data_IF_656430393645
#
_entry.id   IF_656430393645
#
_cell.length_a   1.000
_cell.length_b   1.000
_cell.length_c   1.000
_cell.angle_alpha   90.00
_cell.angle_beta   90.00
_cell.angle_gamma   90.00
#
_symmetry.space_group_name_H-M   'P 1'
#
loop_
_entity.id
_entity.type
_entity.pdbx_description
1 polymer ?
#
# COMPACT_ATOMS: atom_id res chain seq x y z
N UNK A 1 25.49 -2.33 -17.51
CA UNK A 1 24.90 -1.32 -16.88
C UNK A 1 23.50 -0.78 -16.93
N UNK A 2 22.81 -1.83 -17.76
CA UNK A 2 21.47 -1.89 -17.73
C UNK A 2 20.75 -3.19 -16.87
N UNK A 3 21.72 -3.97 -16.73
CA UNK A 3 21.43 -5.01 -15.52
C UNK A 3 21.23 -4.30 -14.26
N UNK A 4 22.16 -3.28 -13.59
CA UNK A 4 22.33 -3.21 -12.85
C UNK A 4 21.17 -1.86 -12.24
N UNK A 5 20.31 -1.13 -12.85
CA UNK A 5 19.33 -0.71 -12.94
C UNK A 5 18.50 -1.55 -12.93
N UNK A 6 17.80 -2.71 -13.83
CA UNK A 6 17.08 -3.66 -13.84
C UNK A 6 16.57 -3.77 -12.23
N UNK A 7 17.91 -4.34 -11.61
CA UNK A 7 18.28 -5.08 -10.22
C UNK A 7 17.77 -4.08 -9.53
N UNK A 8 18.17 -2.73 -9.30
CA UNK A 8 17.95 -1.44 -8.95
C UNK A 8 16.20 -1.42 -8.45
N UNK A 9 15.41 -1.46 -9.84
CA UNK A 9 14.35 -1.14 -9.83
C UNK A 9 13.72 -2.43 -9.38
N UNK A 10 14.06 -3.74 -9.27
CA UNK A 10 13.52 -4.65 -8.71
C UNK A 10 13.29 -4.41 -7.30
N UNK A 11 14.61 -4.30 -6.90
CA UNK A 11 14.45 -3.85 -5.22
C UNK A 11 13.85 -2.52 -4.72
N UNK A 12 13.69 -1.90 -5.21
CA UNK A 12 12.62 -0.50 -4.74
C UNK A 12 11.40 -0.97 -5.00
N UNK A 13 10.90 -1.73 -6.35
CA UNK A 13 9.53 -2.08 -6.34
C UNK A 13 9.06 -2.80 -5.13
N UNK A 14 9.80 -4.06 -4.70
CA UNK A 14 10.13 -4.41 -3.23
C UNK A 14 9.83 -3.87 -2.17
N UNK A 15 10.59 -3.00 -2.02
CA UNK A 15 10.31 -1.72 -0.50
C UNK A 15 9.51 -1.35 -0.94
N UNK A 16 9.12 -0.43 -2.21
CA UNK A 16 7.69 0.21 -2.15
C UNK A 16 5.81 -0.71 -1.59
N UNK A 17 6.39 -2.09 -2.57
CA UNK A 17 5.71 -2.80 -2.29
C UNK A 17 5.29 -3.38 -0.72
N UNK A 18 6.28 -3.00 0.21
CA UNK A 18 6.61 -4.09 1.54
C UNK A 18 6.33 -2.78 2.03
N UNK A 19 6.45 -1.30 2.18
CA UNK A 19 5.92 -0.24 2.91
C UNK A 19 5.10 -0.07 2.72
N UNK A 20 4.12 0.20 1.45
CA UNK A 20 2.43 0.01 1.02
C UNK A 20 1.74 -1.04 2.04
N UNK A 21 2.08 -2.18 2.15
CA UNK A 21 1.61 -3.48 3.26
C UNK A 21 1.98 -2.51 4.59
N UNK A 22 2.61 -2.20 4.80
CA UNK A 22 3.33 -2.05 6.63
C UNK A 22 2.44 -0.41 6.73
N UNK A 23 2.03 0.37 5.21
CA UNK A 23 1.35 1.37 6.18
C UNK A 23 -0.05 1.11 6.00
N UNK A 24 -0.83 0.18 5.42
CA UNK A 24 -2.28 -0.59 5.79
C UNK A 24 -2.42 -1.89 6.81
N UNK A 25 -0.96 -1.91 7.47
CA UNK A 25 -1.22 -2.73 8.57
C UNK A 25 -1.60 -1.82 10.05
N UNK A 26 -0.73 -0.50 9.82
CA UNK A 26 -0.43 0.57 10.62
C UNK A 26 -1.51 1.17 10.71
N UNK A 27 -2.11 1.64 9.65
CA UNK A 27 -3.58 2.41 9.50
C UNK A 27 -4.90 1.38 9.52
N UNK A 28 -4.64 -0.13 9.79
CA UNK A 28 -5.65 -0.75 9.75
C UNK A 28 -5.42 -1.20 11.94
N UNK A 29 -4.15 -0.88 12.17
CA UNK A 29 -4.39 -1.09 13.40
C UNK A 29 -4.58 0.14 14.78
N UNK A 30 -4.30 1.15 14.38
CA UNK A 30 -5.05 2.61 14.50
C UNK A 30 -7.01 2.76 14.19
N UNK A 31 -6.98 2.28 12.81
CA UNK A 31 -8.41 2.59 12.93
C UNK A 31 -9.20 1.22 14.26
N UNK A 32 -8.74 0.37 14.25
CA UNK A 32 -9.21 -1.03 15.31
C UNK A 32 -8.90 -0.26 16.68
N UNK A 33 -8.08 0.14 17.09
CA UNK A 33 -7.84 1.11 18.31
C UNK A 33 -8.60 2.55 18.22
N UNK A 34 -8.92 3.39 17.38
CA UNK A 34 -9.91 4.54 17.56
C UNK A 34 -11.05 3.80 17.60
N UNK A 35 -11.41 3.09 16.92
CA UNK A 35 -12.81 2.31 17.09
C UNK A 35 -13.33 1.54 18.62
N UNK A 36 -12.37 1.36 19.57
CA UNK A 36 -12.65 0.90 20.35
C UNK A 36 -12.38 1.44 22.20
N UNK A 37 -11.25 2.47 21.60
CA UNK A 37 -10.99 3.14 23.38
C UNK A 37 -11.79 4.62 23.28
N UNK A 38 -12.18 5.66 21.74
CA UNK A 38 -12.81 6.66 22.49
C UNK A 38 -12.07 7.85 21.41
N UNK A 39 -12.95 9.00 21.91
CA UNK A 39 -12.65 10.34 21.03
C UNK A 39 -11.23 10.75 20.91
N UNK A 40 -10.47 10.53 21.44
CA UNK A 40 -8.25 10.66 21.76
C UNK A 40 -8.19 10.00 20.51
N UNK A 41 -8.20 8.89 20.31
CA UNK A 41 -7.91 7.72 19.40
C UNK A 41 -8.07 8.38 18.50
N UNK A 42 -9.58 8.79 17.61
CA UNK A 42 -10.15 9.17 16.69
C UNK A 42 -9.12 10.18 16.08
N UNK A 43 -9.03 11.20 17.39
CA UNK A 43 -8.24 12.50 17.15
C UNK A 43 -6.68 12.59 16.56
N UNK A 44 -5.98 10.84 17.38
CA UNK A 44 -4.62 10.43 17.00
C UNK A 44 -4.92 9.73 15.62
N UNK A 45 -5.49 9.41 14.97
CA UNK A 45 -5.60 8.95 14.14
C UNK A 45 -5.86 9.73 12.69
N UNK A 46 -6.56 10.84 12.98
CA UNK A 46 -7.45 12.01 11.76
C UNK A 46 -6.07 12.79 12.00
N UNK A 47 -4.97 13.03 12.69
CA UNK A 47 -3.46 13.62 12.30
C UNK A 47 -2.73 12.52 12.13
N UNK A 48 -2.80 11.56 11.93
CA UNK A 48 -1.71 10.43 11.47
C UNK A 48 -2.04 9.96 9.84
N UNK A 49 -3.01 10.22 9.89
CA UNK A 49 -4.11 9.90 8.07
C UNK A 49 -3.26 11.03 7.23
N UNK A 50 -2.98 12.11 6.91
CA UNK A 50 -2.39 12.74 5.90
C UNK A 50 -0.93 12.13 5.68
N UNK A 51 -0.45 11.59 6.90
CA UNK A 51 0.96 11.55 6.70
C UNK A 51 1.29 10.29 6.14
N UNK A 52 0.22 9.02 6.68
CA UNK A 52 0.38 7.75 5.95
C UNK A 52 -0.16 7.55 4.41
N UNK A 53 -1.36 8.54 4.64
CA UNK A 53 -1.87 9.06 2.94
C UNK A 53 -0.70 9.03 2.18
N UNK A 54 -0.10 9.74 2.46
CA UNK A 54 1.17 10.68 1.20
C UNK A 54 1.83 9.89 1.24
N UNK A 55 2.53 8.27 2.31
CA UNK A 55 3.70 7.60 1.99
C UNK A 55 2.81 6.37 1.57
N UNK A 56 2.37 6.05 1.41
CA UNK A 56 0.92 5.06 0.77
C UNK A 56 0.96 5.57 -0.60
N UNK A 57 0.60 6.76 -1.17
CA UNK A 57 0.56 7.50 -2.77
C UNK A 57 1.98 7.32 -2.77
N UNK A 58 2.66 7.80 -2.16
CA UNK A 58 4.05 7.61 -2.74
C UNK A 58 4.92 6.46 -3.24
N UNK A 59 4.45 5.25 -2.23
CA UNK A 59 4.80 3.76 -2.49
C UNK A 59 4.05 3.50 -3.61
N UNK A 60 2.69 3.41 -3.76
CA UNK A 60 2.03 2.69 -4.81
C UNK A 60 2.05 3.66 -6.27
N UNK A 61 2.75 4.98 -6.52
CA UNK A 61 3.31 5.44 -7.41
C UNK A 61 4.07 5.02 -8.06
N UNK A 62 5.22 4.32 -7.10
CA UNK A 62 6.55 3.84 -7.47
C UNK A 62 6.06 2.27 -7.89
N UNK A 63 5.10 1.69 -6.91
CA UNK A 63 4.95 -0.06 -7.69
C UNK A 63 4.51 0.67 -8.93
N UNK A 64 3.13 1.17 -9.39
CA UNK A 64 3.13 0.98 -10.90
C UNK A 64 3.71 1.69 -11.84
N UNK A 65 4.91 3.18 -11.33
CA UNK A 65 5.69 3.30 -12.44
C UNK A 65 7.38 2.20 -12.36
N UNK A 66 7.76 1.50 -11.53
CA UNK A 66 8.89 0.43 -11.26
C UNK A 66 8.17 -0.69 -11.61
N UNK A 67 6.84 -1.25 -11.79
CA UNK A 67 6.13 -2.41 -12.18
C UNK A 67 6.30 -2.39 -13.90
N UNK A 68 5.62 -1.24 -14.69
CA UNK A 68 6.19 -1.36 -15.94
C UNK A 68 7.48 -1.86 -16.77
N UNK A 69 8.82 -1.31 -15.94
CA UNK A 69 9.80 -1.63 -16.57
C UNK A 69 10.03 -2.99 -16.34
N UNK A 70 9.34 -3.65 -14.90
CA UNK A 70 9.62 -5.26 -14.66
C UNK A 70 8.56 -5.89 -15.83
N UNK A 71 7.60 -5.64 -15.43
CA UNK A 71 6.35 -6.47 -16.85
C UNK A 71 7.51 -6.77 -17.89
N UNK A 72 7.81 -5.58 -18.51
CA UNK A 72 8.73 -5.79 -19.67
C UNK A 72 9.77 -6.59 -20.40
N UNK A 73 10.02 -6.37 -18.78
CA UNK A 73 11.75 -7.17 -18.70
C UNK A 73 11.63 -8.43 -18.51
N UNK A 74 10.47 -8.73 -17.32
CA UNK A 74 10.12 -10.55 -17.01
C UNK A 74 9.55 -11.16 -18.41
N UNK A 75 8.89 -10.46 -19.35
CA UNK A 75 8.43 -11.04 -20.83
C UNK A 75 9.65 -11.83 -21.70
N UNK A 76 10.36 -10.41 -21.78
CA UNK A 76 11.78 -10.54 -22.85
C UNK A 76 13.04 -11.30 -22.25
N UNK A 77 13.48 -11.27 -21.31
CA UNK A 77 14.63 -12.17 -20.99
C UNK A 77 14.09 -12.98 -19.80
N UNK A 78 13.12 -13.00 -18.53
CA UNK A 78 13.34 -14.29 -17.70
C UNK A 78 12.66 -15.30 -18.12
N UNK A 79 11.44 -15.06 -19.23
CA UNK A 79 10.87 -16.33 -19.50
C UNK A 79 11.17 -17.33 -19.97
N UNK A 80 12.19 -16.91 -20.92
CA UNK A 80 13.51 -17.72 -22.06
C UNK A 80 14.28 -18.06 -20.55
N UNK A 81 14.45 -17.95 -19.75
CA UNK A 81 15.15 -18.68 -18.73
C UNK A 81 14.72 -19.53 -17.58
N UNK A 82 13.63 -18.98 -17.43
CA UNK A 82 13.17 -19.92 -15.98
C UNK A 82 11.56 -20.96 -16.58
N UNK A 83 12.12 -21.80 -17.50
CA UNK A 83 11.07 -22.53 -17.87
C UNK A 83 10.53 -23.59 -16.60
N UNK A 84 9.97 -23.88 -15.60
CA UNK A 84 8.81 -24.80 -15.16
C UNK A 84 8.61 -24.40 -13.60
N UNK A 85 9.17 -24.47 -12.31
CA UNK A 85 9.01 -24.01 -11.38
C UNK A 85 9.17 -23.35 -10.51
N UNK A 86 9.16 -22.49 -11.65
CA UNK A 86 9.20 -20.53 -10.87
C UNK A 86 8.05 -19.83 -11.09
N UNK A 87 7.37 -20.17 -12.24
CA UNK A 87 6.02 -19.76 -12.76
C UNK A 87 4.90 -19.53 -11.58
N UNK A 88 4.72 -20.43 -10.95
CA UNK A 88 3.56 -20.66 -9.95
C UNK A 88 4.04 -19.68 -8.44
N UNK A 89 5.21 -19.30 -8.17
CA UNK A 89 5.58 -18.90 -7.10
C UNK A 89 5.41 -17.13 -7.56
N UNK A 90 5.97 -17.00 -8.80
CA UNK A 90 5.69 -15.53 -9.13
C UNK A 90 4.13 -15.83 -9.44
N UNK A 91 3.02 -16.12 -9.89
CA UNK A 91 1.80 -16.26 -10.00
C UNK A 91 1.33 -15.65 -8.81
N UNK A 92 1.54 -16.66 -7.41
CA UNK A 92 1.54 -16.47 -6.17
C UNK A 92 1.68 -14.78 -5.69
N UNK A 93 2.65 -15.05 -5.89
CA UNK A 93 3.29 -13.74 -5.24
C UNK A 93 2.37 -12.54 -5.73
N UNK A 94 2.39 -12.50 -7.08
CA UNK A 94 1.17 -11.48 -7.61
C UNK A 94 -0.48 -11.73 -6.78
N UNK A 95 -0.62 -12.26 -7.07
CA UNK A 95 -1.94 -12.99 -6.65
C UNK A 95 -2.12 -11.90 -4.88
N UNK A 96 -1.01 -12.05 -4.32
CA UNK A 96 -0.77 -11.66 -3.15
C UNK A 96 -0.85 -10.12 -2.93
N UNK A 97 0.00 -9.83 -3.98
CA UNK A 97 0.21 -8.22 -3.50
C UNK A 97 -1.12 -7.70 -4.06
N UNK A 98 -1.21 -8.15 -5.46
CA UNK A 98 -3.01 -7.28 -5.94
C UNK A 98 -3.74 -7.53 -4.53
N UNK A 99 -4.21 -8.84 -3.97
CA UNK A 99 -4.72 -9.00 -2.73
C UNK A 99 -4.78 -7.96 -1.69
N UNK A 100 -3.65 -7.72 -1.39
CA UNK A 100 -2.93 -6.91 -0.37
C UNK A 100 -3.30 -5.54 -0.60
N UNK A 101 -3.39 -5.14 -1.77
CA UNK A 101 -3.67 -3.42 -2.36
C UNK A 101 -4.99 -3.32 -2.45
N UNK A 102 -5.70 -4.25 -2.76
CA UNK A 102 -7.34 -4.22 -2.60
C UNK A 102 -7.26 -4.29 -1.17
N UNK A 103 -7.54 -4.91 -0.64
CA UNK A 103 -7.30 -4.76 1.26
C UNK A 103 -7.70 -3.51 1.71
N UNK A 104 -5.95 -3.11 1.36
CA UNK A 104 -5.51 -2.04 1.94
C UNK A 104 -6.07 -0.83 0.88
N UNK A 105 -6.79 -0.73 0.56
CA UNK A 105 -7.78 0.05 -0.46
C UNK A 105 -8.99 0.24 0.18
N UNK A 106 -9.73 -0.93 0.28
CA UNK A 106 -11.21 -0.78 1.00
C UNK A 106 -10.41 -0.63 2.18
N UNK A 107 -9.75 -0.59 3.05
CA UNK A 107 -9.40 -0.59 4.70
C UNK A 107 -9.28 1.48 4.57
N UNK A 108 -8.66 1.79 3.38
CA UNK A 108 -8.31 3.35 3.58
C UNK A 108 -9.64 3.99 3.59
N UNK A 109 -10.72 3.38 2.54
CA UNK A 109 -11.90 3.69 2.60
C UNK A 109 -13.13 3.58 3.61
N UNK A 110 -12.50 2.71 4.41
CA UNK A 110 -13.10 2.43 5.75
C UNK A 110 -12.56 3.51 6.74
N UNK A 111 -11.33 3.86 6.78
CA UNK A 111 -10.67 4.92 8.30
C UNK A 111 -10.97 6.14 7.24
N UNK A 112 -11.01 6.53 5.97
CA UNK A 112 -11.28 7.82 5.54
C UNK A 112 -12.87 8.12 6.05
N UNK A 113 -13.78 7.56 6.13
CA UNK A 113 -14.96 7.38 6.45
C UNK A 113 -15.12 8.14 7.91
N UNK A 114 -14.65 7.27 8.82
CA UNK A 114 -14.36 7.52 9.98
C UNK A 114 -13.28 9.11 10.45
N UNK A 115 -12.50 9.37 9.59
CA UNK A 115 -12.21 10.72 10.28
C UNK A 115 -13.13 11.79 9.31
N UNK A 116 -13.81 11.29 8.30
CA UNK A 116 -14.61 12.21 8.03
C UNK A 116 -15.91 12.78 8.34
N UNK A 117 -16.51 11.81 9.33
CA UNK A 117 -17.62 11.98 10.15
C UNK A 117 -17.31 12.64 11.12
N UNK A 118 -16.18 12.28 12.13
CA UNK A 118 -15.80 13.19 13.02
C UNK A 118 -15.74 14.54 12.69
N UNK A 119 -15.05 14.92 11.61
CA UNK A 119 -14.60 16.42 11.72
C UNK A 119 -16.34 17.06 11.36
N UNK A 120 -16.94 16.84 10.77
CA UNK A 120 -18.56 16.76 10.82
C UNK A 120 -19.22 17.64 12.25
N UNK A 121 -19.49 15.87 13.23
CA UNK A 121 -19.32 17.08 14.33
C UNK A 121 -18.70 17.67 15.43
N UNK A 122 -17.58 17.50 15.28
CA UNK A 122 -17.03 19.05 15.59
C UNK A 122 -17.11 20.09 15.14
N UNK A 123 -17.98 20.37 14.05
CA UNK A 123 -18.00 21.81 13.56
C UNK A 123 -19.68 22.09 14.13
N UNK A 124 -20.30 21.29 14.10
CA UNK A 124 -21.64 21.50 14.72
C UNK A 124 -21.75 21.76 16.07
N UNK A 125 -21.28 21.25 16.75
CA UNK A 125 -21.01 21.12 18.07
C UNK A 125 -19.88 22.50 18.72
N UNK A 126 -19.84 23.36 17.89
CA UNK A 126 -19.07 24.93 17.94
C UNK A 126 -20.05 26.50 17.46
N UNK A 127 -21.13 25.93 17.25
CA UNK A 127 -22.22 26.97 17.12
C UNK A 127 -23.39 27.02 17.61
#
# INVERSE_FOLDING_TARGET
MLDILIIMNNYFHDVATATLLASAVILWVLYRRASREGPQDVAFLARAYPALTRFANIALAWVIIGGIPRAITFNTHDLGAMRGDLVPAIVVKHVVEVAAVVAGALMWRAVRRMVMSDTQHGRDGSA
#
